data_IF_067498666910
#
_entry.id   IF_067498666910
#
_cell.length_a   1.000
_cell.length_b   1.000
_cell.length_c   1.000
_cell.angle_alpha   90.00
_cell.angle_beta   90.00
_cell.angle_gamma   90.00
#
_symmetry.space_group_name_H-M   'P 1'
#
loop_
_entity.id
_entity.type
_entity.pdbx_description
1 polymer ?
#
# COMPACT_ATOMS: atom_id res chain seq x y z
N UNK A 1 -16.93 27.61 -2.72
CA UNK A 1 -17.13 26.34 -2.28
C UNK A 1 -15.69 26.37 -2.13
N UNK A 2 -15.56 25.00 -1.22
CA UNK A 2 -14.34 24.86 -1.01
C UNK A 2 -14.08 23.76 -1.93
N UNK A 3 -13.03 23.81 -2.65
CA UNK A 3 -11.75 23.44 -3.25
C UNK A 3 -11.98 21.30 -2.80
N UNK A 4 -12.30 20.55 -3.23
CA UNK A 4 -12.10 19.07 -3.31
C UNK A 4 -10.80 18.67 -3.88
N UNK A 5 -10.16 17.80 -3.04
CA UNK A 5 -8.67 17.30 -3.16
C UNK A 5 -8.55 15.65 -2.85
N UNK A 6 -8.41 15.12 -4.16
CA UNK A 6 -8.00 13.30 -4.22
C UNK A 6 -7.07 13.49 -4.33
N UNK A 7 -5.90 12.90 -3.32
CA UNK A 7 -4.56 12.11 -3.59
C UNK A 7 -4.89 10.37 -4.58
N UNK A 8 -4.41 10.71 -5.73
CA UNK A 8 -4.25 9.51 -6.14
C UNK A 8 -3.12 8.61 -6.10
N UNK A 9 -2.37 8.75 -5.22
CA UNK A 9 -1.17 7.69 -4.65
C UNK A 9 -0.69 8.53 -3.69
N UNK A 10 -1.28 8.16 -2.72
CA UNK A 10 -0.55 8.07 -1.27
C UNK A 10 -0.25 7.33 -0.69
N UNK A 11 1.32 7.46 -0.51
CA UNK A 11 2.01 6.89 1.08
C UNK A 11 2.50 7.30 2.21
N UNK A 12 1.48 6.10 3.43
CA UNK A 12 0.97 6.40 4.31
C UNK A 12 1.58 5.42 5.18
N UNK A 13 2.93 5.90 6.02
CA UNK A 13 3.99 5.02 6.95
C UNK A 13 3.09 5.12 8.50
N UNK A 14 2.41 4.06 8.27
CA UNK A 14 1.36 3.69 9.68
C UNK A 14 2.37 3.32 11.28
N UNK A 15 3.68 2.90 10.63
CA UNK A 15 4.97 2.52 11.68
C UNK A 15 5.75 3.60 12.43
N UNK A 16 6.16 4.42 11.80
CA UNK A 16 6.99 5.38 11.69
C UNK A 16 6.54 7.14 11.44
N UNK A 17 5.24 7.00 10.68
CA UNK A 17 4.44 8.03 10.41
C UNK A 17 3.57 8.85 11.42
N UNK A 18 2.83 9.90 10.86
CA UNK A 18 1.84 10.16 11.80
C UNK A 18 0.44 9.74 12.65
N UNK A 19 0.28 8.44 11.51
CA UNK A 19 -0.54 7.83 11.82
C UNK A 19 -2.19 7.90 10.73
N UNK A 20 -3.08 7.09 10.42
CA UNK A 20 -3.62 7.12 9.74
C UNK A 20 -4.86 8.24 10.22
N UNK A 21 -5.21 8.10 11.15
CA UNK A 21 -6.17 9.50 11.82
C UNK A 21 -5.74 10.28 11.85
N UNK A 22 -4.55 10.67 12.13
CA UNK A 22 -3.86 12.37 11.96
C UNK A 22 -3.71 13.17 10.88
N UNK A 23 -3.28 11.47 10.02
CA UNK A 23 -3.11 11.91 8.68
C UNK A 23 -4.79 12.40 7.88
N UNK A 24 -5.70 11.52 8.17
CA UNK A 24 -6.96 11.77 7.69
C UNK A 24 -7.50 13.16 8.10
N UNK A 25 -7.67 13.61 9.37
CA UNK A 25 -8.13 14.78 9.85
C UNK A 25 -7.65 16.24 9.28
N UNK A 26 -6.36 16.11 9.45
CA UNK A 26 -5.66 16.98 8.30
C UNK A 26 -5.96 17.55 6.69
N UNK A 27 -5.98 15.93 6.11
CA UNK A 27 -6.44 15.96 5.11
C UNK A 27 -7.94 16.71 4.74
N UNK A 28 -8.91 15.52 5.78
CA UNK A 28 -10.12 16.34 5.32
C UNK A 28 -10.48 18.15 5.91
N UNK A 29 -9.55 18.37 6.57
CA UNK A 29 -9.79 20.20 6.89
C UNK A 29 -8.91 20.87 5.58
N UNK A 30 -7.76 20.50 4.87
CA UNK A 30 -7.64 21.22 3.85
C UNK A 30 -8.21 20.53 2.37
N UNK A 31 -9.81 19.90 2.22
CA UNK A 31 -10.53 19.47 1.70
C UNK A 31 -10.41 18.06 0.70
N UNK A 32 -9.57 17.58 1.25
CA UNK A 32 -9.44 16.43 0.70
C UNK A 32 -10.46 14.85 1.19
N UNK A 33 -10.81 13.97 0.18
CA UNK A 33 -11.94 13.47 0.13
C UNK A 33 -11.41 11.84 -0.40
N UNK A 34 -10.76 11.99 -1.04
CA UNK A 34 -10.22 10.22 -1.66
C UNK A 34 -8.65 9.98 -1.65
N UNK A 35 -8.74 8.73 -1.31
CA UNK A 35 -7.16 8.56 -1.46
C UNK A 35 -6.87 7.08 -1.99
N UNK A 36 -5.88 7.53 -3.09
CA UNK A 36 -5.43 5.96 -3.43
C UNK A 36 -4.35 5.45 -2.77
N UNK A 37 -4.47 5.13 -1.69
CA UNK A 37 -3.42 4.48 -1.11
C UNK A 37 -2.05 3.02 -1.36
N UNK A 38 -0.95 3.53 -1.40
CA UNK A 38 0.31 2.31 -1.53
C UNK A 38 1.07 1.85 -1.13
N UNK A 39 0.70 0.69 -0.66
CA UNK A 39 1.98 0.12 0.19
C UNK A 39 3.41 0.51 -0.55
N UNK A 40 4.21 0.84 1.06
CA UNK A 40 5.52 0.95 0.54
C UNK A 40 6.34 0.28 1.03
N UNK A 41 7.75 0.47 0.72
CA UNK A 41 9.03 -0.99 0.22
C UNK A 41 8.95 -1.22 2.14
N UNK A 42 9.36 -2.49 1.93
CA UNK A 42 9.24 -3.47 3.14
C UNK A 42 9.91 -3.10 4.54
N UNK A 43 11.15 -2.93 4.02
CA UNK A 43 11.75 -2.37 5.00
C UNK A 43 11.35 -0.68 5.58
N UNK A 44 10.61 -0.11 5.13
CA UNK A 44 10.01 1.23 5.61
C UNK A 44 9.06 0.75 6.63
N UNK A 45 8.55 -0.39 7.29
CA UNK A 45 7.90 -0.96 7.62
C UNK A 45 8.49 -2.16 8.60
N UNK A 46 9.94 -2.13 8.40
CA UNK A 46 10.76 -2.56 8.85
C UNK A 46 10.80 -4.15 9.07
N UNK A 47 10.38 -5.26 7.97
CA UNK A 47 10.48 -5.93 7.40
C UNK A 47 11.10 -6.54 6.25
N UNK A 48 12.31 -7.34 6.77
CA UNK A 48 13.00 -8.12 5.77
C UNK A 48 12.69 -8.98 5.18
N UNK A 49 12.63 -8.76 3.84
CA UNK A 49 12.00 -10.09 2.68
C UNK A 49 13.35 -11.10 2.71
N UNK A 50 12.66 -12.68 2.84
CA UNK A 50 13.19 -13.30 2.17
C UNK A 50 12.61 -14.54 1.40
N UNK A 51 11.34 -14.29 1.31
CA UNK A 51 10.21 -14.73 0.58
C UNK A 51 9.13 -14.11 0.44
N UNK A 52 8.21 -14.85 -0.35
CA UNK A 52 7.15 -13.97 -0.98
C UNK A 52 5.78 -13.65 0.05
N UNK A 53 5.77 -14.26 1.35
CA UNK A 53 5.18 -14.80 2.81
C UNK A 53 5.19 -13.31 3.40
N UNK A 54 6.10 -13.00 3.36
CA UNK A 54 7.00 -11.88 4.04
C UNK A 54 5.84 -10.66 3.74
N UNK A 55 5.89 -10.43 2.57
CA UNK A 55 5.05 -9.24 2.17
C UNK A 55 3.59 -9.43 3.05
N UNK A 56 3.15 -10.34 2.98
CA UNK A 56 1.80 -10.34 3.98
C UNK A 56 1.53 -9.22 4.62
N UNK A 57 2.90 -9.30 5.80
CA UNK A 57 2.56 -8.63 6.39
C UNK A 57 2.72 -6.53 6.20
N UNK A 58 3.07 -6.51 5.08
CA UNK A 58 3.29 -5.19 4.23
C UNK A 58 2.09 -4.80 4.10
N UNK A 59 1.50 -6.28 2.95
CA UNK A 59 -0.34 -5.56 2.78
C UNK A 59 -0.80 -5.15 3.37
N UNK A 60 -0.82 -6.15 4.60
CA UNK A 60 -1.99 -6.65 6.15
C UNK A 60 -1.85 -4.98 6.74
N UNK A 61 -0.47 -4.33 6.91
CA UNK A 61 -0.26 -3.04 7.25
C UNK A 61 -0.94 -2.15 6.35
N UNK A 62 -0.69 -1.96 5.12
CA UNK A 62 -1.54 -1.17 4.28
C UNK A 62 -3.09 -1.16 4.22
N UNK A 63 -3.68 -2.74 4.22
CA UNK A 63 -5.20 -2.72 4.03
C UNK A 63 -6.12 -2.25 6.07
N UNK A 64 -5.31 -2.53 7.09
CA UNK A 64 -5.62 -2.15 8.22
C UNK A 64 -5.91 -0.45 7.96
N UNK A 65 -4.69 0.53 7.69
CA UNK A 65 -4.52 1.61 7.52
C UNK A 65 -5.60 1.97 6.45
N UNK A 66 -5.79 1.27 5.05
CA UNK A 66 -7.17 2.00 4.94
C UNK A 66 -8.66 2.10 5.34
N UNK A 67 -8.43 0.98 6.32
CA UNK A 67 -9.95 0.28 6.99
C UNK A 67 -9.70 1.65 8.17
N UNK A 68 -8.91 1.98 8.73
CA UNK A 68 -8.71 3.58 10.11
C UNK A 68 -9.31 4.85 8.72
N UNK A 69 -7.92 4.88 7.73
CA UNK A 69 -9.02 6.09 6.89
C UNK A 69 -10.21 6.20 6.23
N UNK A 70 -10.65 4.65 6.32
CA UNK A 70 -12.30 4.87 5.90
C UNK A 70 -13.00 5.11 7.06
N UNK A 71 -12.58 4.94 8.19
CA UNK A 71 -13.29 4.80 9.42
C UNK A 71 -13.58 7.07 9.89
N UNK A 72 -12.18 7.30 9.48
CA UNK A 72 -11.86 8.81 9.24
C UNK A 72 -13.38 9.54 8.50
N UNK A 73 -13.74 8.90 7.82
CA UNK A 73 -14.42 9.42 6.64
C UNK A 73 -13.98 9.41 5.25
N UNK A 74 -12.68 9.31 4.65
CA UNK A 74 -11.86 9.00 3.48
C UNK A 74 -12.52 8.03 2.85
N UNK A 75 -12.72 8.38 1.21
CA UNK A 75 -12.53 7.41 0.36
C UNK A 75 -11.56 7.07 0.08
N UNK A 76 -11.24 5.41 0.15
CA UNK A 76 -9.88 4.75 -0.04
C UNK A 76 -9.81 3.53 -1.51
N UNK A 77 -8.87 3.67 -1.81
CA UNK A 77 -8.50 2.74 -2.71
C UNK A 77 -7.10 2.10 -2.71
N UNK A 78 -7.25 1.00 -2.48
CA UNK A 78 -5.78 0.01 -2.39
C UNK A 78 -4.84 -0.11 -3.16
N UNK A 79 -3.58 0.01 -3.67
CA UNK A 79 -2.82 -0.35 -4.28
C UNK A 79 -1.75 -0.97 -4.18
N UNK A 80 -1.71 -2.68 -4.17
CA UNK A 80 -1.10 -3.49 -3.47
C UNK A 80 -0.06 -4.19 -4.29
N UNK A 81 1.53 -4.26 -3.74
CA UNK A 81 2.42 -4.95 -5.02
C UNK A 81 3.49 -4.58 -4.09
N UNK A 82 4.80 -5.34 -4.45
CA UNK A 82 6.25 -5.61 -4.46
C UNK A 82 6.29 -4.21 -5.20
N UNK A 83 7.49 -3.22 -4.54
CA UNK A 83 7.98 -2.18 -5.96
C UNK A 83 9.31 -2.84 -6.20
N UNK A 84 9.51 -1.87 -7.28
CA UNK A 84 10.68 -2.61 -8.41
C UNK A 84 12.12 -2.40 -7.51
N UNK A 85 12.45 -1.55 -6.82
CA UNK A 85 13.18 -1.50 -6.26
C UNK A 85 13.79 -3.19 -4.72
N UNK A 86 12.30 -3.36 -4.56
CA UNK A 86 12.54 -4.86 -3.39
C UNK A 86 13.08 -5.95 -4.48
N UNK A 87 13.33 -6.02 -5.74
CA UNK A 87 13.63 -7.24 -6.75
C UNK A 87 15.41 -6.72 -6.37
N UNK A 88 15.50 -5.73 -6.50
CA UNK A 88 17.20 -5.55 -6.53
C UNK A 88 17.79 -5.78 -5.37
N UNK A 89 16.90 -5.33 -4.14
CA UNK A 89 17.51 -5.41 -2.66
C UNK A 89 17.62 -7.17 -2.38
N UNK A 90 16.79 -7.83 -2.68
CA UNK A 90 16.76 -8.91 -3.01
C UNK A 90 18.12 -9.62 -3.37
N UNK A 91 18.51 -9.29 -4.63
CA UNK A 91 20.01 -9.98 -5.01
C UNK A 91 20.77 -8.57 -4.67
N UNK A 92 21.12 -8.15 -3.59
CA UNK A 92 21.85 -7.23 -3.35
C UNK A 92 22.09 -7.99 -1.94
N UNK A 93 20.87 -8.89 -1.22
CA UNK A 93 21.07 -9.64 -0.29
C UNK A 93 21.69 -10.64 -0.69
N UNK A 94 22.51 -10.74 -1.53
CA UNK A 94 22.81 -12.65 -2.06
C UNK A 94 21.59 -13.55 -2.74
N UNK A 95 20.55 -13.31 -2.93
CA UNK A 95 19.39 -14.02 -3.68
C UNK A 95 19.98 -13.84 -5.29
N UNK A 96 20.12 -15.22 -5.64
CA UNK A 96 19.75 -15.32 -7.14
C UNK A 96 19.00 -14.31 -7.93
N UNK A 97 18.87 -13.79 -9.42
CA UNK A 97 18.28 -13.60 -10.03
C UNK A 97 16.57 -14.03 -10.20
N UNK A 98 16.58 -15.13 -10.42
CA UNK A 98 15.51 -15.81 -11.01
C UNK A 98 14.89 -16.30 -9.36
N UNK A 99 15.40 -16.50 -8.15
CA UNK A 99 15.04 -16.77 -7.01
C UNK A 99 14.44 -14.97 -6.47
N UNK A 100 15.04 -14.37 -7.09
CA UNK A 100 14.44 -12.73 -6.57
C UNK A 100 13.19 -12.75 -7.28
N UNK A 101 13.23 -13.09 -8.45
CA UNK A 101 12.05 -12.73 -9.35
C UNK A 101 10.71 -13.58 -8.95
N UNK A 102 11.03 -14.97 -8.74
CA UNK A 102 10.28 -15.91 -8.56
C UNK A 102 9.34 -15.56 -6.96
N UNK A 103 9.95 -15.04 -5.97
CA UNK A 103 9.61 -14.15 -5.18
C UNK A 103 8.45 -12.67 -5.17
N UNK A 104 8.92 -12.27 -6.00
CA UNK A 104 8.16 -11.06 -6.09
C UNK A 104 7.20 -11.10 -7.17
N UNK A 105 7.24 -12.33 -7.99
CA UNK A 105 6.03 -12.31 -8.85
C UNK A 105 5.10 -13.07 -7.71
N UNK A 106 5.53 -14.00 -7.26
CA UNK A 106 4.30 -14.40 -6.12
C UNK A 106 3.44 -13.58 -4.96
N UNK A 107 4.79 -12.56 -4.88
CA UNK A 107 4.22 -11.66 -4.17
C UNK A 107 2.83 -10.56 -4.87
N UNK A 108 3.23 -10.79 -5.83
CA UNK A 108 2.26 -9.94 -6.76
C UNK A 108 1.03 -11.01 -6.83
N UNK A 109 0.75 -12.15 -6.99
CA UNK A 109 -0.25 -13.27 -6.97
C UNK A 109 -1.08 -13.16 -5.03
N UNK A 110 -0.16 -13.09 -4.13
CA UNK A 110 -0.48 -12.95 -3.00
C UNK A 110 -1.24 -11.31 -2.88
N UNK A 111 -0.97 -10.46 -3.51
CA UNK A 111 -1.70 -9.09 -3.50
C UNK A 111 -2.89 -8.93 -4.41
N UNK A 112 -2.91 -9.95 -5.37
CA UNK A 112 -3.98 -10.37 -6.20
C UNK A 112 -5.27 -11.34 -5.07
N UNK A 113 -4.42 -11.70 -4.81
CA UNK A 113 -5.33 -12.84 -3.08
C UNK A 113 -6.28 -11.69 -2.30
N UNK A 114 -5.33 -11.32 -1.66
CA UNK A 114 -6.02 -9.87 -0.65
C UNK A 114 -7.12 -8.91 -1.04
N UNK A 115 -7.33 -8.33 -2.81
CA UNK A 115 -7.85 -7.71 -3.15
C UNK A 115 -9.84 -8.90 -2.93
N UNK A 116 -9.48 -9.47 -3.68
CA UNK A 116 -10.85 -10.82 -3.48
C UNK A 116 -11.15 -10.45 -2.45
N UNK A 117 -11.25 -10.75 -0.97
CA UNK A 117 -11.68 -10.49 0.26
C UNK A 117 -11.71 -9.42 0.95
N UNK A 118 -10.93 -7.94 0.43
CA UNK A 118 -11.11 -7.10 0.73
C UNK A 118 -11.73 -5.79 -0.21
N UNK A 119 -12.42 -5.86 -1.46
CA UNK A 119 -13.07 -4.54 -2.17
C UNK A 119 -12.28 -3.40 -2.57
N UNK A 120 -11.47 -3.64 -3.96
CA UNK A 120 -11.50 -2.54 -4.45
C UNK A 120 -10.18 -2.81 -5.52
N UNK A 121 -10.20 -1.88 -6.52
CA UNK A 121 -9.58 -1.22 -7.20
C UNK A 121 -8.12 -1.55 -8.24
N UNK A 122 -8.01 -2.19 -8.85
CA UNK A 122 -6.92 -2.52 -10.16
C UNK A 122 -5.38 -2.34 -10.13
N UNK A 123 -5.05 -3.14 -9.99
CA UNK A 123 -3.35 -2.62 -9.67
C UNK A 123 -2.92 -1.75 -11.06
N UNK A 124 -2.27 -0.35 -10.86
CA UNK A 124 -1.82 0.34 -11.88
C UNK A 124 -3.09 1.59 -11.96
N UNK A 125 -4.02 1.53 -11.62
CA UNK A 125 -5.09 2.77 -12.11
C UNK A 125 -5.67 3.22 -10.78
N UNK A 126 -5.46 3.78 -10.59
CA UNK A 126 -6.47 4.81 -8.97
C UNK A 126 -7.92 5.64 -9.67
N UNK A 127 -8.69 4.68 -10.09
CA UNK A 127 -9.88 5.32 -10.42
C UNK A 127 -10.72 5.71 -9.45
N UNK A 128 -11.35 6.88 -8.51
CA UNK A 128 -12.24 6.95 -7.57
C UNK A 128 -13.53 6.20 -7.93
N UNK A 129 -13.85 5.26 -6.85
CA UNK A 129 -15.47 4.82 -6.84
C UNK A 129 -16.13 5.55 -7.44
N UNK A 130 -17.35 5.75 -8.33
CA UNK A 130 -18.06 6.49 -8.97
C UNK A 130 -19.04 7.05 -7.60
#
# INVERSE_FOLDING_TARGET
MALRVGDNHCHLNPVRGMGARAFAKRFREAGGWFVGLVNLLSWSYSVEVTSAQDYERVYRLTLSTAEELRQEGLRVAVILGPHPAELARLVDAGASVEKAVAVVLEAYRLAGRARRTGGGGRAGRGRPPP
#
